data_IF_106499760353
#
_entry.id   IF_106499760353
#
_cell.length_a   1.000
_cell.length_b   1.000
_cell.length_c   1.000
_cell.angle_alpha   90.00
_cell.angle_beta   90.00
_cell.angle_gamma   90.00
#
_symmetry.space_group_name_H-M   'P 1'
#
loop_
_entity.id
_entity.type
_entity.pdbx_description
1 polymer ?
#
# COMPACT_ATOMS: atom_id res chain seq x y z
N UNK A 1 -40.95 -18.87 -16.29
CA UNK A 1 -39.98 -18.29 -17.28
C UNK A 1 -39.04 -17.15 -16.61
N UNK A 2 -39.87 -16.05 -16.29
CA UNK A 2 -39.35 -14.85 -15.89
C UNK A 2 -38.64 -15.09 -14.60
N UNK A 3 -39.20 -15.47 -13.39
CA UNK A 3 -38.55 -15.91 -12.19
C UNK A 3 -37.03 -17.00 -12.17
N UNK A 4 -37.05 -17.83 -13.28
CA UNK A 4 -35.63 -18.58 -13.48
C UNK A 4 -34.51 -17.75 -14.39
N UNK A 5 -35.11 -16.53 -15.32
CA UNK A 5 -33.85 -15.66 -15.60
C UNK A 5 -33.56 -14.37 -14.86
N UNK A 6 -34.76 -14.33 -13.87
CA UNK A 6 -34.22 -13.06 -12.68
C UNK A 6 -33.16 -14.20 -11.54
N UNK A 7 -33.34 -15.37 -11.45
CA UNK A 7 -32.38 -15.69 -10.58
C UNK A 7 -31.20 -16.27 -10.86
N UNK A 8 -31.06 -16.47 -12.57
CA UNK A 8 -29.99 -16.64 -13.03
C UNK A 8 -29.10 -15.72 -13.20
N UNK A 9 -29.72 -13.81 -13.76
CA UNK A 9 -29.22 -13.22 -13.70
C UNK A 9 -28.71 -12.22 -12.63
N UNK A 10 -29.50 -12.69 -11.23
CA UNK A 10 -28.76 -12.58 -9.93
C UNK A 10 -27.54 -12.99 -9.63
N UNK A 11 -27.79 -14.43 -9.39
CA UNK A 11 -27.05 -15.31 -9.27
C UNK A 11 -25.24 -15.60 -9.48
N UNK A 12 -25.44 -14.62 -11.75
CA UNK A 12 -24.21 -14.08 -12.35
C UNK A 12 -24.11 -12.70 -11.69
N UNK A 13 -24.58 -12.00 -10.98
CA UNK A 13 -24.28 -11.01 -10.64
C UNK A 13 -23.71 -11.07 -9.64
N UNK A 14 -23.86 -11.99 -8.30
CA UNK A 14 -22.92 -12.25 -7.12
C UNK A 14 -21.97 -13.09 -7.15
N UNK A 15 -21.79 -14.11 -8.48
CA UNK A 15 -20.11 -14.24 -8.84
C UNK A 15 -19.64 -13.61 -9.46
N UNK A 16 -19.53 -12.28 -10.53
CA UNK A 16 -18.71 -11.47 -10.69
C UNK A 16 -18.82 -10.72 -9.78
N UNK A 17 -19.52 -9.89 -8.54
CA UNK A 17 -18.91 -9.37 -7.50
C UNK A 17 -17.76 -10.49 -6.74
N UNK A 18 -18.22 -11.79 -5.91
CA UNK A 18 -17.44 -12.50 -5.42
C UNK A 18 -16.00 -12.59 -6.32
N UNK A 19 -15.84 -12.36 -7.71
CA UNK A 19 -14.70 -12.53 -8.37
C UNK A 19 -13.87 -11.39 -8.48
N UNK A 20 -14.95 -10.07 -8.82
CA UNK A 20 -13.97 -8.68 -8.24
C UNK A 20 -13.43 -8.44 -6.93
N UNK A 21 -13.87 -8.92 -6.27
CA UNK A 21 -13.21 -8.78 -4.46
C UNK A 21 -11.75 -10.43 -4.67
N UNK A 22 -12.82 -10.73 -5.12
CA UNK A 22 -11.26 -12.22 -4.61
C UNK A 22 -10.52 -12.52 -5.56
N UNK A 23 -10.60 -12.23 -6.79
CA UNK A 23 -9.51 -12.16 -7.88
C UNK A 23 -8.19 -11.17 -7.84
N UNK A 24 -8.08 -10.18 -7.44
CA UNK A 24 -7.01 -9.42 -7.29
C UNK A 24 -6.02 -9.63 -5.73
N UNK A 25 -7.06 -10.20 -4.91
CA UNK A 25 -6.29 -10.88 -3.91
C UNK A 25 -5.77 -12.57 -3.85
N UNK A 26 -6.42 -13.43 -4.57
CA UNK A 26 -5.95 -14.80 -5.32
C UNK A 26 -5.23 -14.74 -5.64
N UNK A 27 -5.05 -13.73 -6.93
CA UNK A 27 -4.14 -14.08 -7.95
C UNK A 27 -2.81 -12.73 -7.60
N UNK A 28 -2.85 -12.22 -6.28
CA UNK A 28 -1.42 -11.52 -5.75
C UNK A 28 -0.11 -12.01 -5.64
N UNK A 29 0.70 -11.95 -6.27
CA UNK A 29 1.82 -12.60 -6.32
C UNK A 29 3.20 -11.20 -5.74
N UNK A 30 4.18 -11.74 -4.44
CA UNK A 30 4.76 -10.49 -3.73
C UNK A 30 6.25 -10.41 -5.18
N UNK A 31 5.61 -9.62 -6.14
CA UNK A 31 6.61 -9.37 -7.36
C UNK A 31 6.64 -8.23 -7.75
N UNK A 32 8.22 -8.08 -7.70
CA UNK A 32 8.72 -6.37 -8.19
C UNK A 32 8.40 -5.25 -7.27
N UNK A 33 8.53 -5.59 -5.36
CA UNK A 33 8.43 -4.95 -4.67
C UNK A 33 9.66 -3.89 -5.32
N UNK A 34 9.10 -2.57 -4.92
CA UNK A 34 10.11 -1.37 -5.08
C UNK A 34 11.03 -1.22 -3.52
N UNK A 35 12.27 -1.57 -3.33
CA UNK A 35 12.84 -1.71 -2.11
C UNK A 35 14.64 -0.81 -2.50
N UNK A 36 14.82 0.03 -1.65
CA UNK A 36 16.31 0.90 -1.83
C UNK A 36 17.40 -0.27 -1.29
N UNK A 37 18.70 -0.49 -1.88
CA UNK A 37 19.43 -1.44 -1.29
C UNK A 37 21.03 -0.18 -1.42
N UNK A 38 21.48 -0.55 -0.16
CA UNK A 38 22.48 0.11 0.02
C UNK A 38 23.60 -0.78 0.50
N UNK A 39 24.87 -0.62 -0.14
CA UNK A 39 26.10 -1.39 -0.15
C UNK A 39 27.12 -1.13 -1.55
N UNK A 40 27.77 -2.46 -1.46
CA UNK A 40 28.74 -2.18 -2.43
C UNK A 40 27.93 -2.68 -3.66
N UNK A 41 28.68 -2.81 -4.64
CA UNK A 41 27.82 -3.44 -6.25
C UNK A 41 27.99 -5.01 -5.56
N UNK A 42 29.22 -5.35 -5.54
CA UNK A 42 29.20 -6.88 -5.03
C UNK A 42 28.44 -7.27 -4.26
N UNK A 43 27.51 -6.94 -2.86
CA UNK A 43 27.09 -7.73 -2.20
C UNK A 43 25.49 -7.15 -2.82
N UNK A 44 25.58 -6.13 -2.90
CA UNK A 44 23.89 -6.07 -3.70
C UNK A 44 23.87 -7.08 -4.98
N UNK A 45 25.57 -7.42 -5.33
CA UNK A 45 24.83 -8.57 -6.75
C UNK A 45 24.53 -9.94 -5.97
N UNK A 46 25.26 -10.11 -5.35
CA UNK A 46 24.97 -11.81 -4.18
C UNK A 46 23.97 -11.81 -3.70
N UNK A 47 23.68 -10.46 -2.84
CA UNK A 47 21.92 -10.51 -2.57
C UNK A 47 21.08 -10.76 -3.43
N UNK A 48 20.65 -10.13 -4.90
CA UNK A 48 19.98 -10.14 -5.87
C UNK A 48 20.29 -11.70 -6.51
N UNK A 49 21.52 -12.35 -6.32
CA UNK A 49 21.26 -13.63 -6.79
C UNK A 49 20.56 -15.12 -5.79
N UNK A 50 20.70 -14.06 -4.66
CA UNK A 50 19.72 -15.34 -3.49
C UNK A 50 18.07 -15.20 -3.22
N UNK A 51 18.04 -14.25 -4.27
CA UNK A 51 16.49 -13.85 -3.90
C UNK A 51 15.99 -14.69 -5.37
N UNK A 52 14.44 -14.48 -4.99
CA UNK A 52 13.49 -15.37 -6.15
C UNK A 52 14.10 -14.25 -7.45
N UNK A 53 13.89 -14.47 -8.32
CA UNK A 53 14.20 -13.53 -9.47
C UNK A 53 12.77 -12.90 -9.84
N UNK A 54 12.70 -11.33 -9.83
CA UNK A 54 11.09 -10.70 -9.79
C UNK A 54 10.70 -10.42 -8.58
N UNK A 55 11.45 -11.04 -7.04
CA UNK A 55 10.59 -10.62 -6.19
C UNK A 55 11.00 -8.91 -5.55
N UNK A 56 12.17 -8.26 -5.67
CA UNK A 56 12.32 -6.92 -5.20
C UNK A 56 12.61 -6.51 -6.47
N UNK A 57 12.64 -5.07 -6.76
CA UNK A 57 12.88 -3.93 -7.84
C UNK A 57 13.80 -3.22 -6.84
N UNK A 58 15.18 -3.42 -7.14
CA UNK A 58 16.27 -2.57 -5.99
C UNK A 58 16.70 -1.52 -6.57
N UNK A 59 16.02 -0.43 -5.81
CA UNK A 59 16.62 1.11 -6.13
C UNK A 59 17.84 1.07 -5.28
N UNK A 60 18.95 1.60 -6.18
CA UNK A 60 20.15 2.17 -5.68
C UNK A 60 19.76 3.22 -4.63
N UNK A 61 20.33 3.24 -3.17
CA UNK A 61 20.45 4.40 -2.43
C UNK A 61 22.17 4.56 -2.04
N UNK A 62 22.87 5.68 -2.08
CA UNK A 62 23.85 5.99 -1.91
C UNK A 62 24.68 5.50 -0.17
N UNK A 63 23.50 5.90 0.88
CA UNK A 63 23.80 5.82 2.24
C UNK A 63 22.35 5.08 3.24
N UNK A 64 21.74 4.96 4.14
CA UNK A 64 21.01 5.10 5.04
C UNK A 64 20.19 5.94 4.68
N UNK A 65 20.67 7.48 4.96
CA UNK A 65 19.76 8.66 5.17
C UNK A 65 19.06 8.70 3.41
N UNK A 66 19.90 8.36 2.44
CA UNK A 66 19.02 8.50 1.33
C UNK A 66 18.06 7.43 1.01
N UNK A 67 17.96 6.33 1.67
CA UNK A 67 17.24 5.13 1.55
C UNK A 67 15.94 5.37 1.84
N UNK A 68 16.17 6.39 3.51
CA UNK A 68 15.37 6.93 4.39
C UNK A 68 14.34 7.94 3.74
N UNK A 69 14.96 8.39 2.98
CA UNK A 69 14.32 9.56 1.89
C UNK A 69 13.53 9.17 1.07
N UNK A 70 13.93 8.08 0.33
CA UNK A 70 13.22 7.10 -0.63
C UNK A 70 11.96 6.91 0.27
N UNK A 71 12.22 6.52 1.46
CA UNK A 71 11.02 5.45 1.55
C UNK A 71 9.91 6.34 2.18
N UNK A 72 10.66 7.81 2.62
CA UNK A 72 9.72 8.60 3.05
C UNK A 72 9.08 9.94 1.84
N UNK A 73 9.59 9.51 0.98
CA UNK A 73 9.03 9.89 -0.72
C UNK A 73 8.15 9.44 -1.21
N UNK A 74 7.78 8.02 -0.92
CA UNK A 74 7.12 6.78 -1.32
C UNK A 74 7.92 6.12 -2.39
N UNK A 75 8.64 6.50 -2.96
CA UNK A 75 9.31 5.71 -4.14
C UNK A 75 9.73 4.48 -3.78
N UNK A 76 10.02 3.87 -2.58
CA UNK A 76 10.19 2.61 -2.06
C UNK A 76 9.45 2.37 -0.90
N UNK A 77 9.44 0.98 -0.73
CA UNK A 77 8.13 0.56 0.30
C UNK A 77 9.15 0.10 1.70
N UNK A 78 10.32 0.02 1.63
CA UNK A 78 11.59 -0.18 2.44
C UNK A 78 12.85 -0.39 2.18
N UNK A 79 14.28 -0.38 2.83
CA UNK A 79 15.31 -0.88 2.15
C UNK A 79 15.93 -1.83 2.92
N UNK A 80 16.93 -2.24 2.12
CA UNK A 80 18.35 -3.01 2.60
C UNK A 80 19.92 -2.76 2.93
N UNK A 81 20.13 -2.25 3.91
CA UNK A 81 20.89 -1.41 4.14
C UNK A 81 22.26 -2.62 4.49
N UNK A 82 23.12 -3.21 3.60
CA UNK A 82 24.39 -4.18 3.63
C UNK A 82 25.52 -3.42 4.34
N UNK A 83 26.38 -3.99 5.44
CA UNK A 83 27.45 -4.05 5.88
C UNK A 83 27.70 -4.30 7.13
N UNK A 84 28.68 -4.08 7.71
CA UNK A 84 28.95 -4.48 9.34
C UNK A 84 27.77 -5.05 10.21
N UNK A 85 26.94 -3.83 10.26
CA UNK A 85 25.72 -4.13 10.77
C UNK A 85 24.98 -3.80 9.95
N UNK A 86 24.09 -4.98 9.38
CA UNK A 86 22.62 -5.07 8.39
C UNK A 86 21.85 -4.43 9.12
N UNK A 87 21.18 -3.37 8.50
CA UNK A 87 20.29 -2.95 9.03
C UNK A 87 18.50 -2.82 7.89
N UNK A 88 17.36 -3.74 8.16
CA UNK A 88 16.48 -3.34 7.55
C UNK A 88 14.83 -2.30 7.73
N UNK A 89 15.21 -1.54 6.91
CA UNK A 89 14.10 -0.22 7.03
C UNK A 89 13.21 -0.98 6.63
N UNK A 90 12.03 -0.97 6.94
CA UNK A 90 10.40 -1.20 6.83
C UNK A 90 9.53 0.09 7.07
N UNK A 91 8.20 0.67 6.61
CA UNK A 91 7.34 1.34 6.46
C UNK A 91 6.14 0.65 6.43
N UNK A 92 6.03 0.41 7.58
CA UNK A 92 4.40 -0.12 8.19
C UNK A 92 3.19 0.58 7.53
N UNK A 93 3.38 2.03 7.75
CA UNK A 93 2.55 2.96 6.96
C UNK A 93 2.06 2.91 5.97
N UNK A 94 3.46 2.49 4.74
CA UNK A 94 3.57 2.42 3.36
C UNK A 94 2.83 1.00 2.91
N UNK A 95 2.83 -0.04 3.66
CA UNK A 95 1.80 -1.09 3.58
C UNK A 95 2.69 -2.12 4.48
N UNK A 96 1.73 -2.87 5.43
CA UNK A 96 1.70 -3.75 6.19
C UNK A 96 2.46 -5.01 5.73
N UNK A 97 1.73 -5.32 4.54
CA UNK A 97 1.90 -6.65 3.90
C UNK A 97 3.59 -6.39 3.54
N UNK A 98 4.04 -5.38 2.77
CA UNK A 98 5.85 -5.05 2.64
C UNK A 98 6.35 -5.06 3.72
N UNK A 99 5.99 -4.04 4.75
CA UNK A 99 6.89 -4.36 5.98
C UNK A 99 7.15 -5.52 6.81
N UNK A 100 6.11 -6.70 6.26
CA UNK A 100 5.85 -8.08 7.37
C UNK A 100 6.96 -8.74 6.38
N UNK A 101 6.31 -8.47 4.92
CA UNK A 101 7.54 -9.25 3.96
C UNK A 101 9.44 -9.13 4.36
N UNK A 102 9.45 -7.85 4.29
CA UNK A 102 10.47 -7.11 4.65
C UNK A 102 11.25 -7.76 6.05
N UNK A 103 10.53 -7.55 7.01
CA UNK A 103 10.83 -8.14 8.05
C UNK A 103 11.03 -9.60 8.29
N UNK A 104 10.43 -10.73 7.90
CA UNK A 104 10.44 -11.92 7.56
C UNK A 104 11.86 -12.02 6.87
N UNK A 105 12.06 -11.76 5.93
CA UNK A 105 12.92 -11.20 4.84
C UNK A 105 14.61 -11.05 5.80
N UNK A 106 14.84 -10.04 7.02
CA UNK A 106 15.52 -9.78 7.70
C UNK A 106 15.95 -10.83 8.87
N UNK A 107 14.84 -11.66 9.48
CA UNK A 107 15.03 -12.46 10.48
C UNK A 107 15.56 -14.27 9.65
N UNK A 108 15.06 -13.78 7.86
CA UNK A 108 15.97 -15.33 7.82
C UNK A 108 17.31 -14.94 7.36
N UNK A 109 17.84 -13.49 6.87
CA UNK A 109 19.15 -12.92 7.00
C UNK A 109 20.03 -13.50 8.25
N UNK A 110 19.04 -12.80 9.53
CA UNK A 110 19.57 -13.27 10.49
C UNK A 110 20.01 -14.67 11.02
N UNK A 111 18.55 -15.31 10.79
CA UNK A 111 19.13 -16.93 10.43
C UNK A 111 20.13 -17.51 10.04
N UNK A 112 20.71 -16.73 8.68
CA UNK A 112 21.72 -17.06 8.03
C UNK A 112 23.02 -16.83 8.41
N UNK A 113 22.99 -15.57 8.98
CA UNK A 113 23.96 -15.45 9.81
C UNK A 113 24.73 -16.61 10.99
N UNK A 114 23.78 -16.36 12.10
CA UNK A 114 23.63 -17.08 13.30
C UNK A 114 24.22 -18.67 12.54
N UNK A 115 24.22 -19.36 12.00
CA UNK A 115 24.45 -20.58 11.50
C UNK A 115 25.56 -20.36 10.89
N UNK A 116 26.12 -19.39 10.39
CA UNK A 116 27.39 -19.18 9.60
C UNK A 116 28.24 -19.35 10.96
N UNK A 117 27.97 -18.42 12.06
CA UNK A 117 28.33 -18.34 13.36
C UNK A 117 28.88 -19.62 13.95
N UNK A 118 27.61 -20.17 14.10
CA UNK A 118 27.67 -21.71 14.62
C UNK A 118 28.55 -22.73 14.14
N UNK A 119 28.48 -23.08 12.60
CA UNK A 119 29.55 -23.67 11.78
C UNK A 119 30.80 -23.44 11.95
N UNK A 120 31.33 -21.91 12.03
CA UNK A 120 32.62 -21.56 12.34
C UNK A 120 33.24 -21.57 13.69
N UNK A 121 31.66 -21.84 14.46
CA UNK A 121 32.45 -21.72 15.94
C UNK A 121 32.86 -23.79 16.11
N UNK A 122 32.09 -24.31 15.47
CA UNK A 122 32.32 -26.09 15.67
C UNK A 122 33.67 -26.05 14.73
N UNK A 123 33.66 -25.81 13.66
CA UNK A 123 35.47 -26.16 13.04
C UNK A 123 36.21 -25.54 13.84
N UNK A 124 36.25 -24.45 14.58
CA UNK A 124 36.74 -23.84 15.53
C UNK A 124 37.42 -24.85 16.48
N UNK A 125 36.15 -25.52 17.44
CA UNK A 125 36.19 -26.27 18.03
C UNK A 125 36.74 -28.03 17.72
N UNK A 126 36.46 -28.42 16.41
CA UNK A 126 37.09 -29.49 16.40
C UNK A 126 38.72 -29.17 15.76
N UNK A 127 39.29 -28.45 15.01
CA UNK A 127 40.68 -27.58 14.81
C UNK A 127 41.34 -27.98 16.14
N UNK A 128 40.69 -27.16 17.35
CA UNK A 128 41.32 -27.35 18.39
C UNK A 128 41.44 -28.74 18.85
N UNK A 129 40.43 -29.65 19.18
CA UNK A 129 40.59 -31.24 19.55
C UNK A 129 41.53 -31.47 19.24
N UNK A 130 41.74 -31.68 17.40
CA UNK A 130 42.36 -32.32 16.95
C UNK A 130 44.31 -31.62 16.98
N UNK A 131 43.53 -30.33 17.24
CA UNK A 131 45.47 -29.85 17.90
C UNK A 131 46.15 -30.39 19.25
N UNK A 132 44.94 -30.48 20.38
CA UNK A 132 44.94 -31.47 21.32
C UNK A 132 45.13 -32.60 21.27
N UNK A 133 44.96 -33.56 20.47
CA UNK A 133 44.77 -34.82 20.32
C UNK A 133 46.55 -35.37 19.44
N UNK A 134 47.10 -34.17 18.36
CA UNK A 134 48.13 -34.28 18.14
C UNK A 134 49.65 -34.28 19.07
N UNK A 135 48.60 -32.67 19.98
CA UNK A 135 50.11 -32.10 21.05
C UNK A 135 49.95 -33.34 22.47
N UNK A 136 49.22 -34.67 22.50
CA UNK A 136 49.69 -35.67 23.36
C UNK A 136 50.96 -36.67 23.23
N UNK A 137 52.49 -36.34 22.54
CA UNK A 137 53.20 -36.91 22.72
C UNK A 137 53.82 -36.45 23.95
N UNK A 138 54.30 -37.43 25.00
CA UNK A 138 54.82 -36.92 26.52
C UNK A 138 56.72 -36.61 25.94
N UNK A 139 56.99 -35.92 26.11
CA UNK A 139 58.16 -35.39 25.49
C UNK A 139 58.78 -33.46 25.37
N UNK A 140 59.00 -33.26 26.62
CA UNK A 140 60.09 -32.13 26.48
C UNK A 140 58.94 -30.72 26.58
N UNK A 141 59.00 -30.25 28.27
CA UNK A 141 58.34 -28.95 28.28
C UNK A 141 58.75 -27.31 27.73
N UNK A 142 57.51 -27.04 27.44
CA UNK A 142 56.97 -25.76 27.07
C UNK A 142 55.46 -25.48 27.04
N UNK A 143 55.10 -24.94 28.50
CA UNK A 143 53.80 -24.92 28.77
C UNK A 143 53.11 -24.09 27.19
N UNK A 144 52.39 -24.49 26.56
CA UNK A 144 51.70 -23.84 25.88
C UNK A 144 51.02 -22.36 25.89
N UNK A 145 51.87 -21.15 25.37
CA UNK A 145 51.24 -19.94 26.02
C UNK A 145 49.79 -19.69 25.77
N UNK A 146 48.50 -19.84 26.66
CA UNK A 146 47.74 -19.41 26.77
C UNK A 146 47.94 -17.85 26.07
N UNK A 147 47.73 -17.93 24.80
CA UNK A 147 47.01 -16.69 24.46
C UNK A 147 45.81 -15.33 25.33
N UNK A 148 46.85 -14.43 25.73
CA UNK A 148 46.51 -13.50 26.93
C UNK A 148 44.83 -13.25 26.40
N UNK A 149 43.99 -13.53 27.29
CA UNK A 149 42.61 -13.30 27.03
C UNK A 149 42.30 -11.98 27.10
N UNK A 150 42.67 -11.24 26.93
CA UNK A 150 42.54 -9.93 27.01
C UNK A 150 42.10 -9.80 25.29
N UNK A 151 42.61 -9.99 24.21
CA UNK A 151 42.28 -9.64 22.86
C UNK A 151 41.11 -10.27 22.12
N UNK A 152 40.53 -11.12 23.14
CA UNK A 152 39.68 -11.49 22.31
C UNK A 152 38.07 -10.70 22.78
N UNK A 153 38.22 -9.50 22.66
CA UNK A 153 36.87 -9.12 22.45
C UNK A 153 35.67 -9.89 22.02
N UNK A 154 34.89 -10.32 22.38
CA UNK A 154 34.17 -11.35 21.38
C UNK A 154 33.02 -10.14 20.56
N UNK A 155 33.32 -9.30 19.64
CA UNK A 155 32.32 -8.95 18.91
C UNK A 155 31.18 -9.39 18.95
N UNK A 156 29.92 -8.97 19.54
CA UNK A 156 28.92 -9.75 19.56
C UNK A 156 28.48 -10.03 18.09
N UNK A 157 28.38 -11.30 17.39
CA UNK A 157 27.85 -11.68 16.17
C UNK A 157 27.20 -10.76 15.53
N UNK A 158 27.52 -10.28 14.30
CA UNK A 158 26.99 -9.48 13.86
C UNK A 158 25.15 -9.66 13.68
N UNK A 159 24.11 -8.95 13.91
CA UNK A 159 22.55 -8.87 14.44
C UNK A 159 21.91 -8.28 13.73
N UNK A 160 21.24 -8.61 12.24
CA UNK A 160 20.21 -7.94 11.60
C UNK A 160 19.44 -6.75 12.61
N UNK A 161 19.37 -5.39 12.15
CA UNK A 161 18.58 -4.53 12.98
C UNK A 161 17.12 -3.95 11.86
N UNK A 162 16.30 -4.78 12.44
CA UNK A 162 14.95 -3.86 12.27
C UNK A 162 14.30 -2.92 12.44
N UNK A 163 14.69 -1.72 11.79
CA UNK A 163 13.44 -0.27 11.78
C UNK A 163 12.54 -0.21 11.45
N UNK A 164 11.16 0.03 11.75
CA UNK A 164 10.68 1.22 11.13
C UNK A 164 10.49 2.65 11.41
N UNK A 165 10.76 3.36 9.92
CA UNK A 165 11.30 4.13 9.73
C UNK A 165 9.50 5.34 9.43
N UNK A 166 8.70 4.98 9.24
CA UNK A 166 7.41 5.06 9.05
C UNK A 166 6.72 4.12 10.29
N UNK A 167 6.35 4.11 11.28
CA UNK A 167 5.75 3.51 11.75
C UNK A 167 3.79 3.31 11.64
N UNK A 168 2.78 2.69 12.04
CA UNK A 168 1.51 2.76 11.82
C UNK A 168 1.47 3.64 13.11
N UNK A 169 -0.25 3.81 13.17
CA UNK A 169 -0.42 4.35 15.19
C UNK A 169 -0.60 3.28 15.92
N UNK A 170 -0.21 3.53 17.03
CA UNK A 170 -0.96 2.68 18.17
C UNK A 170 -1.91 1.89 18.16
N UNK A 171 -3.13 2.74 17.79
CA UNK A 171 -4.12 2.22 17.60
C UNK A 171 -4.66 1.45 16.89
N UNK A 172 -3.62 1.57 15.76
CA UNK A 172 -3.88 0.40 14.60
C UNK A 172 -2.55 -0.21 14.07
N UNK A 173 -1.75 -0.91 15.01
CA UNK A 173 -0.39 -1.01 14.74
C UNK A 173 -0.10 -2.54 13.39
N UNK A 174 -1.52 -3.16 12.85
CA UNK A 174 -1.57 -3.68 11.44
C UNK A 174 -1.83 -2.86 10.52
N UNK A 175 -2.06 -1.67 10.81
CA UNK A 175 -2.26 -0.45 9.33
C UNK A 175 -3.77 -1.23 8.61
N UNK A 176 -4.56 -2.09 9.62
CA UNK A 176 -5.81 -2.43 8.91
C UNK A 176 -6.91 -1.89 8.84
N UNK A 177 -6.58 -0.19 9.55
CA UNK A 177 -7.97 0.74 9.82
C UNK A 177 -7.75 1.69 8.27
N UNK A 178 -6.74 1.73 7.51
CA UNK A 178 -7.33 2.59 6.31
C UNK A 178 -8.00 1.79 5.48
N UNK A 179 -7.04 0.43 5.14
CA UNK A 179 -7.91 -0.73 4.35
C UNK A 179 -9.08 -0.94 4.60
N UNK A 180 -9.69 -1.19 5.78
CA UNK A 180 -10.89 -1.70 6.38
C UNK A 180 -11.43 -0.13 5.88
N UNK A 181 -11.41 0.95 5.81
CA UNK A 181 -12.34 2.11 5.33
C UNK A 181 -11.97 2.76 4.19
N UNK A 182 -11.40 1.88 3.34
CA UNK A 182 -11.63 1.92 2.01
C UNK A 182 -12.74 1.96 1.81
N UNK A 183 -13.59 0.56 1.61
CA UNK A 183 -14.60 0.39 1.31
C UNK A 183 -16.06 1.49 1.94
N UNK A 184 -15.97 1.44 2.90
CA UNK A 184 -16.94 2.21 3.34
C UNK A 184 -16.42 3.52 2.74
N UNK A 185 -15.67 4.28 2.75
CA UNK A 185 -15.48 5.58 1.72
C UNK A 185 -15.77 5.74 0.10
N UNK A 186 -15.44 4.67 -0.58
CA UNK A 186 -16.39 3.96 -1.59
C UNK A 186 -17.56 4.55 -2.04
N UNK A 187 -18.53 3.54 -0.83
CA UNK A 187 -19.94 3.26 -1.05
C UNK A 187 -20.20 4.50 0.09
N UNK A 188 -19.82 5.76 0.18
CA UNK A 188 -20.05 6.57 0.78
C UNK A 188 -20.51 7.42 0.13
N UNK A 189 -19.23 7.90 -1.18
CA UNK A 189 -19.45 8.42 -2.52
C UNK A 189 -20.31 8.00 -3.22
N UNK A 190 -20.89 6.60 -3.35
CA UNK A 190 -21.90 5.69 -4.31
C UNK A 190 -22.91 6.08 -3.61
N UNK A 191 -23.27 5.91 -2.40
CA UNK A 191 -24.27 6.54 -2.11
C UNK A 191 -25.13 7.52 -2.09
N UNK A 192 -23.85 8.56 -1.93
CA UNK A 192 -24.30 9.95 -1.69
C UNK A 192 -24.67 10.77 -3.03
N UNK A 193 -24.22 9.63 -4.25
CA UNK A 193 -23.78 10.53 -5.59
C UNK A 193 -25.41 9.91 -6.08
N UNK A 194 -25.54 8.42 -5.61
CA UNK A 194 -27.43 7.75 -5.79
C UNK A 194 -28.45 8.65 -5.66
N UNK A 195 -28.14 9.30 -4.04
CA UNK A 195 -29.15 9.79 -3.48
C UNK A 195 -29.17 11.09 -3.90
N UNK A 196 -28.00 11.77 -4.44
CA UNK A 196 -28.56 13.29 -4.97
C UNK A 196 -28.77 13.33 -6.98
N UNK A 197 -29.12 11.91 -7.42
CA UNK A 197 -29.07 11.53 -8.40
C UNK A 197 -30.56 11.57 -8.35
N UNK A 198 -31.53 10.45 -7.50
CA UNK A 198 -32.37 10.38 -7.07
C UNK A 198 -33.33 11.24 -6.85
N UNK A 199 -32.46 11.96 -6.02
CA UNK A 199 -33.69 12.82 -5.08
C UNK A 199 -33.67 14.33 -5.43
N UNK A 200 -32.64 14.89 -5.98
CA UNK A 200 -32.05 16.02 -6.42
C UNK A 200 -32.29 16.60 -8.26
N UNK A 201 -33.18 17.55 -8.41
CA UNK A 201 -33.69 17.82 -9.86
C UNK A 201 -33.09 19.09 -10.44
N UNK A 202 -32.24 19.14 -11.52
CA UNK A 202 -31.93 20.35 -11.87
C UNK A 202 -30.37 20.60 -12.19
N UNK A 203 -29.68 20.89 -12.71
CA UNK A 203 -28.07 20.47 -13.20
C UNK A 203 -27.22 21.57 -11.93
N UNK A 204 -27.60 22.85 -11.85
CA UNK A 204 -27.26 23.55 -10.91
C UNK A 204 -27.21 23.20 -9.28
N UNK A 205 -28.21 22.51 -9.39
CA UNK A 205 -28.65 22.02 -7.78
C UNK A 205 -27.91 20.70 -7.47
N UNK A 206 -27.56 19.69 -8.74
CA UNK A 206 -26.74 18.41 -8.30
C UNK A 206 -25.43 19.08 -8.06
N UNK A 207 -24.90 19.92 -8.88
CA UNK A 207 -23.89 20.39 -8.66
C UNK A 207 -23.34 20.95 -7.15
N UNK A 208 -24.28 21.68 -6.50
CA UNK A 208 -24.24 22.55 -5.59
C UNK A 208 -24.50 21.34 -3.83
N UNK A 209 -24.98 20.52 -4.40
CA UNK A 209 -25.34 19.37 -3.94
C UNK A 209 -24.20 18.40 -3.51
N UNK A 210 -23.66 17.95 -4.31
CA UNK A 210 -22.12 17.46 -4.48
C UNK A 210 -21.55 18.02 -3.80
N UNK A 211 -21.05 19.42 -3.79
CA UNK A 211 -20.26 20.31 -3.07
C UNK A 211 -20.64 20.11 -1.98
N UNK A 212 -21.23 20.28 -1.56
CA UNK A 212 -22.06 20.42 0.19
C UNK A 212 -21.78 18.92 0.69
N UNK A 213 -22.36 18.37 0.24
CA UNK A 213 -21.77 16.19 0.42
C UNK A 213 -20.43 16.42 0.77
N UNK A 214 -19.31 16.68 -0.58
CA UNK A 214 -18.51 16.75 -0.55
C UNK A 214 -17.45 17.46 0.74
N UNK A 215 -18.20 18.39 1.20
CA UNK A 215 -17.87 19.45 2.48
C UNK A 215 -18.19 18.62 3.48
N UNK A 216 -19.10 18.57 3.36
CA UNK A 216 -20.06 17.91 5.08
C UNK A 216 -19.49 16.36 5.48
N UNK A 217 -19.16 15.68 4.28
CA UNK A 217 -19.11 14.26 4.49
C UNK A 217 -17.61 14.20 4.65
N UNK A 218 -16.53 15.09 3.78
CA UNK A 218 -15.28 14.87 4.17
C UNK A 218 -15.46 15.39 5.84
N UNK A 219 -15.97 16.43 6.05
CA UNK A 219 -15.84 16.65 7.50
C UNK A 219 -16.50 15.91 8.68
N UNK A 220 -17.34 14.86 8.07
CA UNK A 220 -17.73 13.61 8.99
C UNK A 220 -17.07 12.70 9.28
N UNK A 221 -16.79 12.04 8.07
CA UNK A 221 -15.63 11.22 7.84
C UNK A 221 -14.46 10.94 8.90
N UNK A 222 -13.90 12.29 8.22
CA UNK A 222 -12.55 12.35 9.26
C UNK A 222 -12.63 12.80 10.81
N UNK A 223 -13.66 13.29 11.09
CA UNK A 223 -14.10 13.32 12.59
C UNK A 223 -14.08 11.75 13.25
N UNK A 224 -14.43 11.21 12.05
CA UNK A 224 -14.76 9.63 13.16
C UNK A 224 -13.84 9.13 12.77
N UNK A 225 -12.96 9.05 11.24
CA UNK A 225 -11.46 8.19 10.89
C UNK A 225 -10.29 9.04 11.94
N UNK A 226 -10.21 10.31 12.00
CA UNK A 226 -9.28 10.81 13.08
C UNK A 226 -9.38 10.97 14.41
N UNK A 227 -9.97 12.02 14.82
CA UNK A 227 -9.84 12.32 16.65
C UNK A 227 -10.96 10.86 17.24
N UNK A 228 -11.91 10.00 16.74
CA UNK A 228 -12.39 8.67 17.69
C UNK A 228 -12.06 7.46 17.26
N UNK A 229 -11.50 6.89 15.49
CA UNK A 229 -10.81 5.81 15.48
C UNK A 229 -8.94 5.69 15.66
N UNK A 230 -8.87 7.24 15.92
CA UNK A 230 -7.11 6.96 15.57
C UNK A 230 -6.78 5.95 14.19
N UNK A 231 -7.15 6.15 12.76
CA UNK A 231 -6.59 5.27 11.75
C UNK A 231 -5.69 6.59 10.79
N UNK A 232 -6.64 8.04 11.08
CA UNK A 232 -5.44 8.76 10.02
C UNK A 232 -4.66 9.49 11.10
N UNK A 233 -3.45 9.89 10.45
CA UNK A 233 -2.76 11.11 11.41
C UNK A 233 -2.42 12.21 10.36
N UNK A 234 -1.90 12.78 11.12
CA UNK A 234 -1.28 14.64 10.33
C UNK A 234 -2.55 15.11 10.23
N UNK A 235 -2.10 16.55 9.20
CA UNK A 235 -3.40 17.36 9.21
C UNK A 235 -4.85 17.48 9.28
N UNK A 236 -5.53 17.83 10.17
CA UNK A 236 -7.11 17.26 10.06
C UNK A 236 -7.85 18.12 9.11
N UNK A 237 -7.60 18.58 8.93
CA UNK A 237 -8.21 19.90 7.34
C UNK A 237 -7.46 19.01 6.11
N UNK A 238 -6.55 19.14 5.72
CA UNK A 238 -6.06 18.05 4.47
C UNK A 238 -6.63 17.11 4.73
N UNK A 239 -6.69 16.37 5.29
CA UNK A 239 -7.66 14.98 5.58
C UNK A 239 -9.03 14.86 5.26
N UNK A 240 -9.29 15.88 5.84
CA UNK A 240 -11.04 16.39 5.65
C UNK A 240 -11.17 16.93 4.26
N UNK A 241 -10.37 17.90 3.70
CA UNK A 241 -9.96 18.25 1.90
C UNK A 241 -10.22 17.14 1.17
N UNK A 242 -9.23 16.21 1.69
CA UNK A 242 -8.66 15.14 0.48
C UNK A 242 -10.26 14.05 0.84
N UNK A 243 -10.78 13.32 1.62
CA UNK A 243 -11.77 12.98 2.01
C UNK A 243 -13.08 12.95 1.16
N UNK A 244 -12.94 15.12 1.22
CA UNK A 244 -14.39 15.65 0.74
C UNK A 244 -13.71 15.36 -1.19
N UNK A 245 -13.30 15.72 -1.25
CA UNK A 245 -12.90 15.41 -2.99
C UNK A 245 -12.63 13.99 -3.17
N UNK A 246 -12.44 12.98 -2.26
CA UNK A 246 -12.80 11.60 -3.11
C UNK A 246 -14.09 11.74 -3.22
N UNK A 247 -14.98 12.02 -2.27
CA UNK A 247 -16.66 11.70 -2.01
C UNK A 247 -17.57 12.72 -3.15
N UNK A 248 -16.92 14.02 -3.52
CA UNK A 248 -17.38 14.58 -4.95
C UNK A 248 -17.00 14.06 -6.27
N UNK A 249 -15.68 13.39 -6.13
CA UNK A 249 -15.44 13.13 -7.27
C UNK A 249 -16.13 11.58 -7.88
N UNK A 250 -16.29 10.39 -6.63
CA UNK A 250 -17.15 9.77 -6.88
C UNK A 250 -19.06 9.75 -7.05
N UNK A 251 -19.41 11.26 -6.61
CA UNK A 251 -20.44 11.56 -6.33
C UNK A 251 -20.84 12.10 -8.01
N UNK A 252 -20.02 12.57 -8.61
CA UNK A 252 -19.69 13.41 -9.80
C UNK A 252 -20.08 12.69 -10.78
N UNK A 253 -18.99 11.56 -10.43
CA UNK A 253 -19.04 10.59 -11.52
C UNK A 253 -21.08 9.89 -11.88
N UNK A 254 -21.48 9.58 -10.70
CA UNK A 254 -22.36 8.98 -10.61
C UNK A 254 -23.34 9.74 -11.20
N UNK A 255 -23.66 10.50 -10.95
CA UNK A 255 -24.73 11.81 -11.18
C UNK A 255 -24.67 12.14 -12.13
N UNK A 256 -23.07 12.29 -12.87
CA UNK A 256 -23.04 12.45 -14.15
C UNK A 256 -23.22 11.32 -15.23
N UNK A 257 -23.37 10.22 -14.93
CA UNK A 257 -23.96 8.93 -15.73
C UNK A 257 -24.87 9.16 -15.74
N UNK A 258 -25.61 9.40 -14.43
CA UNK A 258 -26.87 9.27 -14.20
C UNK A 258 -28.00 10.45 -15.41
N UNK A 259 -27.22 11.50 -15.38
CA UNK A 259 -27.47 12.43 -16.30
C UNK A 259 -27.11 11.90 -17.55
N UNK A 260 -26.75 11.19 -18.13
CA UNK A 260 -26.95 10.71 -19.60
C UNK A 260 -27.37 9.73 -19.78
N UNK A 261 -27.33 8.69 -18.99
CA UNK A 261 -27.79 6.93 -19.25
C UNK A 261 -28.91 6.93 -18.25
N UNK A 262 -29.42 8.00 -17.33
CA UNK A 262 -30.46 7.56 -16.48
C UNK A 262 -29.90 6.39 -15.37
N UNK A 263 -30.97 5.87 -14.93
CA UNK A 263 -30.84 5.13 -13.67
C UNK A 263 -29.86 3.67 -14.26
N UNK A 264 -29.42 3.44 -15.09
CA UNK A 264 -28.34 2.50 -15.55
C UNK A 264 -27.07 3.16 -15.47
N UNK A 265 -26.69 4.90 -15.84
CA UNK A 265 -25.84 5.17 -15.18
C UNK A 265 -25.38 4.98 -13.48
N UNK A 266 -26.29 4.71 -12.65
CA UNK A 266 -25.74 5.17 -11.75
C UNK A 266 -25.20 3.47 -10.98
N UNK A 267 -25.73 2.41 -11.66
CA UNK A 267 -25.46 1.28 -11.96
C UNK A 267 -23.85 0.76 -12.10
N UNK A 268 -23.74 1.82 -13.35
CA UNK A 268 -22.28 1.75 -14.16
C UNK A 268 -21.68 2.76 -12.91
N UNK A 269 -21.53 3.53 -12.41
CA UNK A 269 -20.62 4.48 -11.84
C UNK A 269 -20.69 3.40 -10.71
N UNK A 270 -21.21 2.83 -10.11
CA UNK A 270 -20.96 1.82 -9.04
C UNK A 270 -20.00 0.71 -9.32
N UNK A 271 -20.32 -0.09 -10.37
CA UNK A 271 -19.18 -1.16 -10.62
C UNK A 271 -17.74 -0.52 -10.92
N UNK A 272 -17.65 0.80 -11.25
CA UNK A 272 -16.35 1.41 -11.92
C UNK A 272 -15.88 1.80 -10.60
N UNK A 273 -16.46 2.34 -9.58
CA UNK A 273 -16.34 2.58 -7.98
C UNK A 273 -15.68 1.87 -6.83
N UNK A 274 -16.98 1.14 -6.46
CA UNK A 274 -16.72 -0.09 -5.62
C UNK A 274 -16.49 -1.64 -6.03
N UNK A 275 -16.40 -1.79 -7.20
CA UNK A 275 -16.51 -3.64 -7.50
C UNK A 275 -15.18 -3.46 -8.50
N UNK A 276 -14.75 -2.39 -9.24
CA UNK A 276 -13.78 -2.76 -9.77
C UNK A 276 -12.53 -2.13 -9.29
N UNK A 277 -12.63 0.06 -8.94
CA UNK A 277 -11.82 0.77 -8.33
C UNK A 277 -11.58 -0.17 -6.83
N UNK A 278 -12.61 -0.33 -6.03
CA UNK A 278 -11.99 -0.44 -4.82
C UNK A 278 -11.04 -1.87 -4.26
N UNK A 279 -11.35 -2.92 -5.12
CA UNK A 279 -10.23 -4.31 -4.82
C UNK A 279 -9.00 -3.97 -6.06
N UNK A 280 -8.86 -3.11 -6.86
CA UNK A 280 -7.59 -2.53 -7.38
C UNK A 280 -6.81 -1.15 -6.84
N UNK A 281 -7.00 -0.99 -5.63
CA UNK A 281 -6.73 0.55 -4.95
C UNK A 281 -5.45 0.45 -4.44
N UNK A 282 -5.53 -0.77 -4.06
CA UNK A 282 -3.53 -0.90 -3.72
C UNK A 282 -3.90 -0.80 -2.04
N UNK A 283 -5.06 -0.70 -1.24
CA UNK A 283 -5.12 -0.03 0.18
C UNK A 283 -4.96 -1.46 0.98
N UNK A 284 -5.06 -2.48 0.05
CA UNK A 284 -4.76 -3.56 1.55
C UNK A 284 -3.20 -4.46 1.00
N UNK A 285 -2.79 -3.61 -0.49
CA UNK A 285 -1.55 -4.29 -0.19
C UNK A 285 -0.82 -3.43 -1.80
N UNK A 286 0.53 -3.63 -1.70
CA UNK A 286 1.72 -3.09 -2.64
C UNK A 286 0.49 -3.10 -4.11
N UNK A 287 0.30 -2.00 -4.55
CA UNK A 287 0.11 -1.98 -6.05
C UNK A 287 0.66 -3.17 -7.57
N UNK A 288 1.98 -3.33 -7.30
CA UNK A 288 2.92 -4.24 -7.80
C UNK A 288 2.60 -5.61 -7.43
N UNK A 289 2.05 -5.92 -5.89
CA UNK A 289 1.58 -7.76 -5.98
C UNK A 289 0.00 -7.40 -6.83
N UNK A 290 -0.74 -6.67 -7.38
CA UNK A 290 -1.47 -7.19 -8.48
C UNK A 290 -1.29 -6.97 -9.69
N UNK A 291 -2.14 -8.19 -10.15
CA UNK A 291 -0.91 -8.67 -11.34
C UNK A 291 -1.38 -7.27 -12.60
N UNK A 292 -0.15 -7.50 -13.47
CA UNK A 292 -0.05 -5.90 -14.10
C UNK A 292 -1.31 -6.22 -15.76
N UNK A 293 -1.47 -4.93 -15.95
CA UNK A 293 -1.60 -3.56 -15.60
C UNK A 293 -2.37 -3.54 -14.38
N UNK A 294 -3.49 -4.30 -13.90
CA UNK A 294 -4.65 -3.78 -12.99
C UNK A 294 -4.20 -3.23 -11.82
N UNK A 295 -3.50 -3.57 -11.08
CA UNK A 295 -3.08 -2.34 -10.37
C UNK A 295 -2.54 -1.12 -10.21
N UNK A 296 -1.96 -0.79 -11.38
CA UNK A 296 -1.32 0.25 -12.63
C UNK A 296 -2.96 1.04 -12.47
N UNK A 297 -3.48 0.23 -13.03
CA UNK A 297 -4.85 0.90 -13.76
C UNK A 297 -5.68 1.84 -12.13
N UNK A 298 -5.62 0.61 -11.20
CA UNK A 298 -6.44 0.91 -9.93
C UNK A 298 -5.93 2.36 -9.28
N UNK A 299 -4.65 2.64 -9.31
CA UNK A 299 -4.00 4.24 -9.14
C UNK A 299 -4.87 4.92 -9.97
N UNK A 300 -5.28 5.01 -10.94
CA UNK A 300 -6.45 5.72 -11.61
C UNK A 300 -7.70 6.48 -11.29
N UNK A 301 -7.98 5.06 -10.77
CA UNK A 301 -9.74 5.24 -10.41
C UNK A 301 -9.38 5.87 -8.58
N UNK A 302 -11.10 6.54 -8.54
CA UNK A 302 -11.27 7.30 -7.27
C UNK A 302 -10.64 6.57 -5.94
N UNK A 303 -11.38 5.22 -6.12
CA UNK A 303 -10.57 4.40 -4.79
C UNK A 303 -8.88 4.73 -4.66
N UNK A 304 -8.26 4.53 -5.54
CA UNK A 304 -6.99 4.18 -5.69
C UNK A 304 -6.29 5.58 -5.38
N UNK A 305 -6.77 6.71 -5.93
CA UNK A 305 -6.02 7.99 -5.90
C UNK A 305 -6.13 8.27 -4.08
N UNK A 306 -7.69 8.41 -4.12
CA UNK A 306 -8.27 8.43 -2.45
C UNK A 306 -7.49 7.98 -1.35
N UNK A 307 -6.92 6.93 -1.58
CA UNK A 307 -6.53 5.88 -0.54
C UNK A 307 -4.93 6.31 -0.79
N UNK A 308 -4.28 6.63 -1.87
CA UNK A 308 -3.12 6.80 -1.62
C UNK A 308 -3.28 8.40 -1.23
N UNK A 309 -3.72 9.40 -1.36
CA UNK A 309 -3.82 10.81 -1.01
C UNK A 309 -4.14 10.70 0.60
N UNK A 310 -4.99 9.91 0.90
CA UNK A 310 -5.22 10.55 2.56
C UNK A 310 -4.01 9.16 3.60
N UNK A 311 -3.15 8.10 2.79
CA UNK A 311 -2.11 7.52 3.12
C UNK A 311 -0.97 8.71 3.36
N UNK A 312 -0.44 9.34 2.35
CA UNK A 312 0.43 10.39 2.15
C UNK A 312 0.23 11.16 2.96
N UNK A 313 -0.71 12.04 3.12
CA UNK A 313 -1.31 13.06 3.81
C UNK A 313 -1.43 12.64 5.63
N UNK A 314 -1.37 11.49 5.70
CA UNK A 314 -1.39 10.81 7.52
C UNK A 314 -0.26 10.40 7.95
N UNK A 315 0.90 9.92 6.51
CA UNK A 315 1.94 9.41 7.19
C UNK A 315 3.06 9.65 6.62
N UNK A 316 3.03 10.56 5.46
CA UNK A 316 4.18 10.64 4.26
C UNK A 316 4.28 12.14 4.05
N UNK A 317 4.12 13.20 4.67
CA UNK A 317 4.89 14.52 4.26
C UNK A 317 5.47 14.75 3.79
N UNK A 318 6.21 14.08 3.17
CA UNK A 318 6.99 14.41 1.95
C UNK A 318 7.23 14.13 0.77
N UNK A 319 5.81 13.43 0.56
CA UNK A 319 5.31 12.61 -1.13
C UNK A 319 4.81 13.70 -1.56
N UNK A 320 4.97 13.48 -2.45
CA UNK A 320 4.55 14.35 -3.70
C UNK A 320 2.80 13.89 -4.60
N UNK A 321 1.97 14.79 -4.31
CA UNK A 321 0.80 14.11 -4.00
C UNK A 321 -0.03 15.19 -5.11
N UNK A 322 0.89 15.99 -5.90
CA UNK A 322 0.31 17.04 -7.15
C UNK A 322 -0.80 16.21 -8.32
N UNK A 323 0.37 14.70 -8.33
CA UNK A 323 -0.72 14.13 -9.39
C UNK A 323 -2.28 13.26 -9.22
N UNK A 324 -2.12 12.72 -8.20
CA UNK A 324 -3.53 12.01 -7.15
C UNK A 324 -4.06 12.98 -6.69
N UNK A 325 -3.70 14.51 -6.71
CA UNK A 325 -4.83 15.72 -6.53
C UNK A 325 -5.61 16.36 -8.03
N UNK A 326 -4.53 16.33 -8.50
CA UNK A 326 -4.91 16.55 -10.09
C UNK A 326 -5.96 15.65 -11.02
N UNK A 327 -5.58 14.29 -10.59
CA UNK A 327 -6.16 13.01 -11.40
C UNK A 327 -7.89 13.09 -10.61
N UNK A 328 -7.62 13.51 -9.42
CA UNK A 328 -9.14 13.33 -8.11
C UNK A 328 -9.54 14.74 -9.43
N UNK A 329 -9.42 15.58 -9.14
CA UNK A 329 -10.33 16.91 -9.68
C UNK A 329 -10.64 16.93 -11.16
N UNK A 330 -9.94 16.20 -12.18
CA UNK A 330 -10.07 15.62 -13.31
C UNK A 330 -11.29 15.14 -12.96
N UNK A 331 -11.52 13.95 -12.43
CA UNK A 331 -12.88 13.20 -12.15
C UNK A 331 -13.98 14.01 -12.07
N UNK A 332 -13.45 15.14 -11.29
CA UNK A 332 -14.98 16.09 -11.00
C UNK A 332 -15.38 16.57 -11.95
N UNK A 333 -14.44 17.40 -12.51
CA UNK A 333 -14.36 17.74 -14.04
C UNK A 333 -15.28 16.93 -14.68
N UNK A 334 -14.82 15.64 -15.17
CA UNK A 334 -15.50 14.97 -16.39
C UNK A 334 -16.83 14.57 -16.24
N UNK A 335 -17.54 14.45 -14.03
CA UNK A 335 -18.79 13.66 -14.03
C UNK A 335 -19.18 15.40 -13.87
N UNK A 336 -19.08 16.61 -13.92
CA UNK A 336 -19.87 17.81 -13.99
C UNK A 336 -19.91 17.91 -15.81
N UNK A 337 -18.87 17.62 -16.44
CA UNK A 337 -19.41 17.69 -17.83
C UNK A 337 -20.45 16.42 -17.95
N UNK A 338 -20.53 15.64 -18.19
CA UNK A 338 -21.44 14.55 -18.16
C UNK A 338 -22.77 15.02 -17.43
N UNK A 339 -22.92 15.63 -16.48
CA UNK A 339 -24.14 16.63 -15.74
C UNK A 339 -24.69 17.78 -16.93
N UNK A 340 -23.93 18.36 -17.24
CA UNK A 340 -23.92 19.20 -18.68
C UNK A 340 -24.71 19.19 -19.55
N UNK A 341 -23.85 17.81 -20.07
CA UNK A 341 -24.04 17.16 -21.33
C UNK A 341 -25.77 16.47 -21.04
N UNK A 342 -26.19 15.85 -20.05
CA UNK A 342 -27.36 15.47 -19.95
C UNK A 342 -28.12 16.28 -19.62
N UNK A 343 -28.32 17.45 -19.59
CA UNK A 343 -29.08 18.50 -19.35
C UNK A 343 -29.49 19.17 -20.73
N UNK A 344 -28.74 19.36 -21.46
CA UNK A 344 -28.90 20.27 -23.01
C UNK A 344 -29.37 18.96 -23.96
N UNK A 345 -29.02 17.62 -23.90
CA UNK A 345 -29.21 16.66 -24.29
C UNK A 345 -31.08 16.56 -24.04
N UNK A 346 -31.46 16.28 -22.71
CA UNK A 346 -33.23 16.97 -22.15
C UNK A 346 -33.39 17.81 -22.79
N UNK A 347 -33.30 18.90 -22.73
CA UNK A 347 -33.76 20.31 -23.13
C UNK A 347 -33.76 20.01 -24.74
N UNK A 348 -32.84 19.39 -25.63
CA UNK A 348 -33.45 19.06 -27.16
C UNK A 348 -34.40 18.25 -27.59
N UNK A 349 -34.64 17.28 -26.93
CA UNK A 349 -35.87 16.10 -26.81
C UNK A 349 -37.22 17.30 -26.48
N UNK A 350 -37.01 17.93 -25.51
CA UNK A 350 -38.61 18.71 -24.94
C UNK A 350 -38.81 19.59 -26.07
N UNK A 351 -37.80 20.34 -26.63
CA UNK A 351 -37.95 20.92 -27.65
C UNK A 351 -38.36 20.23 -29.36
N UNK A 352 -39.21 19.42 -29.66
CA UNK A 352 -38.84 18.72 -31.29
C UNK A 352 -40.76 18.17 -30.73
N UNK A 353 -40.71 18.39 -29.66
CA UNK A 353 -41.95 17.72 -29.25
C UNK A 353 -43.01 18.67 -29.07
#
# INVERSE_FOLDING_TARGET
MRSLRTSIIATLAVCIVLLAFAWPTVTSSPEHLPVAAVGSPEQITAMKEKLPENLLDMHDATDRDDAVHQIETREVYGAIVLGEQPEILVAGAASPVAAQMLTQAGNSMQRAIDQQVIESMSQGIEKMQQAMAQGSRPGTGAAPSVPDGSQARQEAPPSVKITDVVPLSESDPRGSGLAIAGLPLAMGGMIGGSLISLLVSGTWRRLTAIAAYGVMGGLALTLILQPWLDILAGNFWANAGATGLGLVATAALIVGLNSVMGRAGIAIGAIITVFIGNPLSGLTQPKEFIVQPWGEIGQWLVPGLSGTVLRDLSYFPHADLTWQILALAAWVVFGSILIMVGHYRNQGAVGRG
#
